data_IF_436742554417
#
_entry.id   IF_436742554417
#
_cell.length_a   1.000
_cell.length_b   1.000
_cell.length_c   1.000
_cell.angle_alpha   90.00
_cell.angle_beta   90.00
_cell.angle_gamma   90.00
#
_symmetry.space_group_name_H-M   'P 1'
#
loop_
_entity.id
_entity.type
_entity.pdbx_description
1 polymer ?
#
# COMPACT_ATOMS: atom_id res chain seq x y z
N UNK A 1 -25.13 -54.97 -46.37
CA UNK A 1 -24.61 -54.01 -46.23
C UNK A 1 -22.91 -53.63 -45.79
N UNK A 2 -22.51 -53.10 -46.71
CA UNK A 2 -21.08 -52.85 -46.98
C UNK A 2 -20.39 -52.15 -45.73
N UNK A 3 -19.94 -52.60 -44.39
CA UNK A 3 -19.49 -51.24 -43.59
C UNK A 3 -18.17 -51.33 -43.92
N UNK A 4 -18.37 -49.34 -44.62
CA UNK A 4 -17.26 -48.85 -44.53
C UNK A 4 -15.98 -48.95 -43.17
N UNK A 5 -14.78 -49.27 -43.61
CA UNK A 5 -13.76 -49.04 -42.95
C UNK A 5 -13.76 -48.07 -42.32
N UNK A 6 -14.00 -47.89 -41.10
CA UNK A 6 -13.94 -46.90 -40.24
C UNK A 6 -12.51 -46.47 -39.84
N UNK A 7 -11.69 -45.47 -40.50
CA UNK A 7 -10.67 -44.77 -40.81
C UNK A 7 -10.12 -44.40 -39.37
N UNK A 8 -9.32 -45.44 -38.77
CA UNK A 8 -8.64 -45.36 -37.07
C UNK A 8 -7.78 -44.11 -37.52
N UNK A 9 -7.48 -43.59 -38.14
CA UNK A 9 -6.60 -41.79 -38.20
C UNK A 9 -7.87 -40.96 -38.02
N UNK A 10 -8.86 -40.97 -38.68
CA UNK A 10 -9.82 -39.79 -38.15
C UNK A 10 -10.42 -39.61 -36.70
N UNK A 11 -10.50 -41.04 -36.25
CA UNK A 11 -10.76 -41.00 -34.92
C UNK A 11 -9.46 -40.53 -34.17
N UNK A 12 -8.60 -40.99 -33.89
CA UNK A 12 -7.17 -40.26 -33.67
C UNK A 12 -7.09 -38.59 -33.69
N UNK A 13 -7.60 -38.30 -35.09
CA UNK A 13 -7.06 -36.80 -35.31
C UNK A 13 -8.45 -36.32 -34.83
N UNK A 14 -9.75 -36.39 -34.54
CA UNK A 14 -10.66 -35.81 -33.92
C UNK A 14 -10.26 -36.26 -31.84
N UNK A 15 -9.74 -37.15 -31.81
CA UNK A 15 -9.36 -37.23 -30.59
C UNK A 15 -8.37 -35.72 -29.59
N UNK A 16 -7.24 -35.75 -30.71
CA UNK A 16 -6.35 -34.77 -30.67
C UNK A 16 -6.95 -33.58 -30.56
N UNK A 17 -7.85 -33.32 -31.96
CA UNK A 17 -8.26 -31.80 -31.80
C UNK A 17 -9.33 -31.52 -30.85
N UNK A 18 -9.97 -32.43 -29.93
CA UNK A 18 -10.65 -32.52 -28.69
C UNK A 18 -9.84 -31.89 -27.78
N UNK A 19 -8.62 -32.59 -27.11
CA UNK A 19 -7.81 -32.43 -26.24
C UNK A 19 -6.96 -30.66 -26.62
N UNK A 20 -7.05 -30.83 -27.56
CA UNK A 20 -6.41 -29.00 -28.00
C UNK A 20 -7.49 -28.11 -27.18
N UNK A 21 -8.94 -28.14 -28.03
CA UNK A 21 -9.32 -27.39 -27.81
C UNK A 21 -10.00 -27.43 -25.89
N UNK A 22 -10.14 -28.20 -25.27
CA UNK A 22 -9.95 -28.23 -24.12
C UNK A 22 -9.12 -28.02 -23.41
N UNK A 23 -7.58 -28.08 -23.90
CA UNK A 23 -6.22 -27.51 -22.96
C UNK A 23 -6.45 -25.97 -23.45
N UNK A 24 -6.80 -25.45 -24.29
CA UNK A 24 -6.99 -23.95 -24.62
C UNK A 24 -7.86 -23.20 -23.70
N UNK A 25 -9.16 -23.79 -24.02
CA UNK A 25 -10.46 -23.47 -23.34
C UNK A 25 -9.69 -23.28 -21.60
N UNK A 26 -9.36 -24.75 -20.94
CA UNK A 26 -9.08 -24.62 -19.58
C UNK A 26 -8.02 -23.51 -19.08
N UNK A 27 -6.74 -23.52 -20.00
CA UNK A 27 -6.19 -22.17 -20.09
C UNK A 27 -6.91 -20.84 -20.29
N UNK A 28 -7.03 -20.75 -21.29
CA UNK A 28 -7.95 -19.14 -20.90
C UNK A 28 -8.68 -18.52 -19.82
N UNK A 29 -9.46 -19.76 -19.31
CA UNK A 29 -10.29 -19.64 -18.44
C UNK A 29 -9.25 -19.66 -17.00
N UNK A 30 -8.15 -19.94 -16.47
CA UNK A 30 -7.35 -20.17 -15.24
C UNK A 30 -6.33 -18.50 -16.04
N UNK A 31 -6.17 -18.11 -17.02
CA UNK A 31 -5.45 -16.94 -17.57
C UNK A 31 -6.65 -16.02 -16.91
N UNK A 32 -7.91 -15.59 -17.08
CA UNK A 32 -9.36 -14.57 -16.72
C UNK A 32 -9.35 -14.80 -15.09
N UNK A 33 -8.75 -15.95 -14.68
CA UNK A 33 -9.48 -16.37 -13.33
C UNK A 33 -8.03 -15.20 -12.83
N UNK A 34 -6.64 -15.60 -13.10
CA UNK A 34 -5.69 -14.66 -12.57
C UNK A 34 -6.10 -12.96 -13.07
N UNK A 35 -6.50 -12.66 -13.35
CA UNK A 35 -6.22 -11.57 -14.44
C UNK A 35 -7.38 -10.67 -13.80
N UNK A 36 -8.21 -11.34 -12.98
CA UNK A 36 -9.68 -10.83 -12.32
C UNK A 36 -9.08 -10.97 -10.64
N UNK A 37 -7.81 -11.26 -10.41
CA UNK A 37 -7.41 -11.30 -8.90
C UNK A 37 -7.37 -9.26 -8.55
N UNK A 38 -7.76 -9.28 -7.57
CA UNK A 38 -7.76 -7.70 -6.95
C UNK A 38 -6.27 -7.54 -7.15
N UNK A 39 -5.60 -6.35 -7.62
CA UNK A 39 -4.27 -5.99 -7.39
C UNK A 39 -4.20 -5.73 -6.02
N UNK A 40 -3.22 -6.26 -5.54
CA UNK A 40 -3.45 -6.03 -3.88
C UNK A 40 -2.48 -4.62 -3.94
N UNK A 41 -3.64 -4.02 -2.77
CA UNK A 41 -2.95 -2.34 -2.53
C UNK A 41 -2.84 -2.60 -0.98
N UNK A 42 -1.79 -1.57 -0.75
CA UNK A 42 -1.23 -0.73 0.65
C UNK A 42 -2.61 -0.03 1.03
N UNK A 43 -2.66 -0.09 2.12
CA UNK A 43 -3.70 0.93 3.19
C UNK A 43 -3.36 0.95 4.67
N UNK A 44 -3.19 2.07 4.57
CA UNK A 44 -2.22 2.67 5.92
C UNK A 44 -3.08 3.07 6.68
N UNK A 45 -3.40 2.86 8.09
CA UNK A 45 -3.97 3.42 9.28
C UNK A 45 -2.74 3.90 10.35
N UNK A 46 -3.21 5.19 10.76
CA UNK A 46 -2.53 6.08 11.36
C UNK A 46 -2.92 6.29 12.79
N UNK A 47 -1.97 5.70 13.85
CA UNK A 47 -2.43 5.48 15.21
C UNK A 47 -2.58 6.86 15.52
N UNK A 48 -3.48 7.31 16.89
CA UNK A 48 -3.38 8.47 17.67
C UNK A 48 -1.58 8.79 17.95
N UNK A 49 -1.35 10.27 17.47
CA UNK A 49 -0.15 10.67 17.72
C UNK A 49 -0.37 10.81 19.28
N UNK A 50 1.60 10.65 19.61
CA UNK A 50 1.59 10.65 21.02
C UNK A 50 2.54 11.84 21.14
N UNK A 51 2.83 13.14 22.20
CA UNK A 51 3.67 13.65 22.44
C UNK A 51 4.85 12.97 22.82
N UNK A 52 5.95 13.84 22.04
CA UNK A 52 7.66 13.41 22.63
C UNK A 52 8.33 14.37 22.09
N UNK A 53 9.95 14.42 23.28
CA UNK A 53 10.48 15.33 23.20
C UNK A 53 11.15 14.84 21.95
N UNK A 54 11.85 16.27 21.50
CA UNK A 54 12.55 16.58 20.30
C UNK A 54 14.13 16.02 20.39
N UNK A 55 14.72 15.47 19.62
CA UNK A 55 15.82 14.76 19.54
C UNK A 55 17.01 15.55 19.96
N UNK A 56 16.74 17.22 19.90
CA UNK A 56 17.77 18.37 19.81
C UNK A 56 16.78 19.15 21.24
N UNK A 57 17.03 18.74 22.37
CA UNK A 57 16.58 19.07 23.46
C UNK A 57 16.35 20.72 23.89
N UNK A 58 14.31 20.83 23.36
CA UNK A 58 14.42 21.72 23.66
C UNK A 58 13.22 22.23 25.03
N UNK A 59 13.28 21.03 25.56
CA UNK A 59 12.33 20.69 27.16
C UNK A 59 11.17 21.17 27.00
N UNK A 60 10.41 21.07 26.12
CA UNK A 60 8.82 21.33 25.81
C UNK A 60 8.88 20.27 24.63
N UNK A 61 8.02 19.37 24.44
CA UNK A 61 7.41 18.35 23.68
C UNK A 61 7.18 18.88 22.27
N UNK A 62 7.52 19.74 21.84
CA UNK A 62 7.30 19.92 20.21
C UNK A 62 6.93 19.14 19.13
N UNK A 63 7.23 17.44 19.23
CA UNK A 63 7.53 16.56 18.28
C UNK A 63 6.49 15.52 18.94
N UNK A 64 5.76 15.00 17.98
CA UNK A 64 4.87 14.12 18.11
C UNK A 64 5.08 12.76 17.01
N UNK A 65 5.33 11.28 17.97
CA UNK A 65 5.18 9.99 17.18
C UNK A 65 3.39 9.66 16.64
N UNK A 66 3.42 9.04 15.09
CA UNK A 66 2.59 8.69 15.13
C UNK A 66 3.14 7.26 14.56
N UNK A 67 2.70 6.08 14.80
CA UNK A 67 2.53 5.10 14.22
C UNK A 67 1.81 4.32 13.09
N UNK A 68 2.36 3.88 11.76
CA UNK A 68 1.46 3.97 10.59
C UNK A 68 1.65 2.65 10.26
N UNK A 69 0.48 1.89 10.21
CA UNK A 69 0.30 0.27 9.93
C UNK A 69 -0.04 -0.07 8.27
N UNK A 70 0.49 -0.72 7.69
CA UNK A 70 -0.45 -1.29 6.29
C UNK A 70 -1.12 -2.30 7.00
N UNK A 71 -2.39 -1.98 6.69
CA UNK A 71 -3.53 -2.82 7.14
C UNK A 71 -3.93 -3.28 5.71
N UNK A 72 -3.35 -2.93 4.26
CA UNK A 72 -4.08 -3.62 3.34
C UNK A 72 -3.33 -5.09 3.34
N UNK A 73 -3.89 -5.65 2.18
CA UNK A 73 -3.68 -6.80 1.50
C UNK A 73 -2.04 -7.27 0.95
N UNK A 74 -1.52 -5.88 0.26
CA UNK A 74 -0.39 -5.79 -0.58
C UNK A 74 0.80 -5.02 0.44
N UNK A 75 2.13 -4.87 -0.16
CA UNK A 75 3.20 -4.17 0.19
C UNK A 75 3.10 -2.78 -0.55
N UNK A 76 2.97 -1.47 0.25
CA UNK A 76 2.62 -0.42 -1.25
C UNK A 76 3.88 0.86 -0.16
N UNK A 77 4.02 1.56 -1.31
CA UNK A 77 4.82 3.01 -0.94
C UNK A 77 4.26 3.48 -0.22
N UNK A 78 4.91 4.00 1.23
CA UNK A 78 3.93 4.89 2.20
C UNK A 78 3.88 6.29 1.95
N UNK A 79 3.19 7.44 1.39
CA UNK A 79 2.87 8.77 1.20
C UNK A 79 2.00 9.44 2.46
N UNK A 80 2.67 10.22 3.25
CA UNK A 80 2.52 10.80 4.31
C UNK A 80 2.64 12.48 4.01
N UNK A 81 1.04 13.10 4.72
CA UNK A 81 1.15 14.79 4.91
C UNK A 81 0.88 14.56 6.28
N UNK A 82 1.49 15.95 6.47
CA UNK A 82 1.51 16.51 8.27
C UNK A 82 1.05 17.80 7.95
N UNK A 83 -0.62 18.30 8.83
CA UNK A 83 -1.19 19.60 8.82
C UNK A 83 -0.91 19.96 9.79
N UNK A 84 -1.06 21.22 9.96
CA UNK A 84 -0.53 21.56 11.78
C UNK A 84 -2.15 22.19 12.18
N UNK A 85 -2.69 21.72 13.37
CA UNK A 85 -3.63 22.13 13.94
C UNK A 85 -3.59 23.43 14.10
N UNK A 86 -3.55 24.41 13.72
CA UNK A 86 -3.69 26.11 14.35
C UNK A 86 -2.34 27.12 13.47
N UNK A 87 -2.10 27.82 13.56
CA UNK A 87 -1.42 28.64 12.53
C UNK A 87 0.19 28.58 12.79
N UNK A 88 0.40 27.59 13.16
CA UNK A 88 2.31 27.11 13.17
C UNK A 88 2.15 26.46 12.10
N UNK A 89 3.34 25.94 11.88
CA UNK A 89 4.05 25.16 10.82
C UNK A 89 4.31 23.89 11.80
N UNK A 90 4.26 22.41 10.60
CA UNK A 90 4.29 21.09 11.27
C UNK A 90 5.18 20.46 10.05
N UNK A 91 6.01 20.22 10.16
CA UNK A 91 7.02 18.68 9.14
C UNK A 91 7.39 17.92 10.00
N UNK A 92 7.80 16.60 8.97
CA UNK A 92 8.33 15.31 9.25
C UNK A 92 9.73 15.67 9.10
N UNK A 93 9.93 14.87 10.87
CA UNK A 93 11.28 15.19 10.79
C UNK A 93 12.65 14.56 10.07
N UNK A 94 12.24 13.60 9.47
CA UNK A 94 13.01 12.60 8.44
C UNK A 94 13.13 13.45 7.01
N UNK A 95 12.53 14.18 6.80
CA UNK A 95 12.34 14.93 5.44
C UNK A 95 12.66 16.28 5.41
N UNK A 96 12.43 16.82 7.02
CA UNK A 96 12.00 18.75 7.12
C UNK A 96 11.00 18.74 6.59
N UNK A 97 10.03 18.32 5.66
CA UNK A 97 9.01 19.12 4.95
C UNK A 97 7.52 18.27 5.38
N UNK A 98 6.63 19.17 4.90
CA UNK A 98 5.23 18.24 5.32
C UNK A 98 4.75 17.27 4.61
N UNK A 99 5.40 17.14 3.63
CA UNK A 99 5.43 15.48 3.13
C UNK A 99 6.42 14.57 3.93
N UNK A 100 6.19 13.29 3.43
CA UNK A 100 6.91 12.41 3.78
C UNK A 100 6.52 10.90 2.87
N UNK A 101 7.87 10.49 2.46
CA UNK A 101 7.63 9.56 1.20
C UNK A 101 8.44 8.48 1.79
N UNK A 102 8.23 6.91 1.90
CA UNK A 102 8.97 5.90 2.03
C UNK A 102 10.03 5.65 1.24
N UNK A 103 11.22 5.01 1.52
CA UNK A 103 12.34 4.72 0.73
C UNK A 103 11.99 3.51 -0.44
N UNK A 104 11.13 2.80 0.16
CA UNK A 104 10.63 1.75 -0.64
C UNK A 104 9.33 0.77 0.12
N UNK A 105 9.01 -0.02 -0.74
CA UNK A 105 7.48 -0.30 -0.10
C UNK A 105 7.17 -1.16 0.99
N UNK A 106 6.24 -0.60 2.27
CA UNK A 106 5.99 -0.69 3.69
C UNK A 106 5.62 -2.38 3.43
N UNK A 107 5.56 -3.70 3.96
CA UNK A 107 5.06 -4.65 4.01
C UNK A 107 3.78 -5.04 4.79
N UNK A 108 2.70 -5.84 4.47
CA UNK A 108 1.92 -5.86 4.83
C UNK A 108 2.07 -6.14 6.69
N UNK A 109 1.15 -5.18 7.20
CA UNK A 109 0.99 -5.50 8.85
C UNK A 109 2.31 -4.62 9.56
N UNK A 110 3.27 -4.57 8.34
CA UNK A 110 4.27 -3.73 9.14
C UNK A 110 3.83 -2.46 9.86
N UNK A 111 4.08 -1.78 11.08
CA UNK A 111 3.96 -0.82 11.61
C UNK A 111 5.67 0.20 11.32
N UNK A 112 5.27 1.64 10.69
CA UNK A 112 6.64 2.61 10.49
C UNK A 112 6.10 3.90 11.35
N UNK A 113 7.11 4.20 12.52
CA UNK A 113 6.75 5.02 13.38
C UNK A 113 7.44 6.86 12.60
N UNK A 114 6.22 7.26 12.28
CA UNK A 114 6.84 9.11 11.69
C UNK A 114 6.74 9.68 13.25
N UNK A 115 7.85 10.35 12.73
CA UNK A 115 7.83 11.78 14.04
C UNK A 115 7.66 13.39 13.31
N UNK A 116 7.10 13.98 13.67
CA UNK A 116 6.50 15.35 13.45
C UNK A 116 7.44 16.28 14.03
N UNK A 117 7.94 17.54 13.70
CA UNK A 117 7.96 18.89 14.10
C UNK A 117 7.25 19.47 14.41
N UNK A 118 6.23 20.26 15.37
CA UNK A 118 5.61 21.92 15.58
C UNK A 118 6.30 22.67 16.06
N UNK A 119 6.43 23.75 14.84
CA UNK A 119 6.90 25.30 15.34
C UNK A 119 5.42 26.18 15.33
N UNK A 120 5.28 26.45 17.03
CA UNK A 120 4.52 27.34 16.94
C UNK A 120 4.64 28.65 16.33
N UNK A 121 2.96 29.71 15.86
CA UNK A 121 3.39 30.59 15.12
C UNK A 121 4.03 31.90 16.46
N UNK A 122 4.56 32.93 16.15
CA UNK A 122 5.35 33.75 16.50
C UNK A 122 4.63 34.17 17.64
N UNK A 123 5.04 34.22 19.34
CA UNK A 123 4.17 34.50 19.95
C UNK A 123 3.25 33.62 21.01
N UNK A 124 3.02 32.65 20.27
CA UNK A 124 2.61 31.44 20.81
C UNK A 124 3.56 30.69 21.54
N UNK A 125 3.18 29.89 22.59
CA UNK A 125 4.13 28.58 23.27
C UNK A 125 2.90 27.27 23.67
N UNK A 126 1.53 27.33 22.89
CA UNK A 126 0.71 25.98 22.75
C UNK A 126 1.55 25.38 21.67
N UNK A 127 1.70 23.92 21.83
CA UNK A 127 2.00 23.20 20.49
C UNK A 127 0.85 22.38 20.88
N UNK A 128 0.02 22.16 19.43
CA UNK A 128 -0.79 21.44 19.46
C UNK A 128 -0.65 20.09 18.44
N UNK A 129 -0.94 18.98 18.44
CA UNK A 129 -0.84 18.09 17.88
C UNK A 129 -1.18 18.28 16.22
N UNK A 130 -0.21 17.89 15.71
CA UNK A 130 -0.86 17.94 14.44
C UNK A 130 -1.53 17.10 13.39
N UNK A 131 -2.27 16.88 12.80
CA UNK A 131 -3.20 15.79 11.98
C UNK A 131 -2.28 14.97 10.99
N UNK A 132 -2.21 14.46 11.04
CA UNK A 132 -1.25 13.04 9.65
C UNK A 132 -1.76 12.40 9.45
N UNK A 133 -1.93 12.33 7.94
CA UNK A 133 -2.62 11.36 6.96
C UNK A 133 -1.58 10.79 5.88
N UNK A 134 -2.52 9.59 5.28
CA UNK A 134 -1.21 8.42 5.17
C UNK A 134 -1.90 7.72 4.06
N UNK A 135 -1.15 7.53 2.62
CA UNK A 135 -1.93 7.28 1.69
C UNK A 135 -0.90 6.16 0.73
N UNK A 136 -1.24 4.99 0.11
CA UNK A 136 -0.59 4.48 -0.75
C UNK A 136 0.20 5.69 -1.87
N UNK A 137 1.41 5.73 -1.97
CA UNK A 137 2.39 6.69 -3.32
C UNK A 137 1.77 5.94 -4.47
N UNK A 138 1.97 6.32 -5.18
CA UNK A 138 2.42 5.95 -6.67
C UNK A 138 3.64 5.90 -6.70
#
# INVERSE_FOLDING_TARGET
MELLPQNRSTIGYLALVVLLVAGLATGLALFALQARAPLAHADFTVATGEGVECPVGSGVPTCFRFDVTNTGAGAGQLECIVVPTGDGAAVFTASGQDRYLSSGPVPVEATYPLYTEVKPATGETKVEMPAVACREGE
#
